data_IF_769708110342
#
_entry.id   IF_769708110342
#
_cell.length_a   1.000
_cell.length_b   1.000
_cell.length_c   1.000
_cell.angle_alpha   90.00
_cell.angle_beta   90.00
_cell.angle_gamma   90.00
#
_symmetry.space_group_name_H-M   'P 1'
#
loop_
_entity.id
_entity.type
_entity.pdbx_description
1 polymer ?
#
# COMPACT_ATOMS: atom_id res chain seq x y z
N UNK A 1 -20.02 3.55 -11.82
CA UNK A 1 -18.79 3.65 -12.92
C UNK A 1 -17.96 2.81 -12.63
N UNK A 2 -17.36 1.90 -14.13
CA UNK A 2 -16.97 0.89 -14.45
C UNK A 2 -15.93 1.15 -15.59
N UNK A 3 -14.62 1.85 -14.66
CA UNK A 3 -13.53 2.34 -15.72
C UNK A 3 -12.96 1.04 -16.30
N UNK A 4 -13.49 0.71 -17.37
CA UNK A 4 -12.11 -0.41 -18.26
C UNK A 4 -11.10 0.30 -19.07
N UNK A 5 -9.96 0.53 -18.45
CA UNK A 5 -8.81 0.89 -19.83
C UNK A 5 -8.51 2.16 -19.73
N UNK A 6 -8.73 3.34 -18.64
CA UNK A 6 -7.95 4.74 -18.38
C UNK A 6 -6.80 4.93 -18.30
N UNK A 7 -6.06 5.36 -19.40
CA UNK A 7 -5.04 5.76 -18.99
C UNK A 7 -5.67 7.69 -18.88
N UNK A 8 -4.77 7.71 -17.61
CA UNK A 8 -4.20 9.08 -17.26
C UNK A 8 -3.23 9.38 -16.68
N UNK A 9 -2.47 10.02 -17.98
CA UNK A 9 -1.11 10.32 -17.84
C UNK A 9 -0.58 11.87 -16.92
N UNK A 10 -1.67 12.49 -16.04
CA UNK A 10 -1.73 13.62 -15.18
C UNK A 10 -2.78 13.91 -15.00
N UNK A 11 -3.71 13.78 -14.09
CA UNK A 11 -5.02 14.08 -13.16
C UNK A 11 -4.73 14.21 -12.00
N UNK A 12 -5.28 15.53 -11.88
CA UNK A 12 -5.72 16.32 -10.54
C UNK A 12 -7.05 15.97 -10.04
N UNK A 13 -6.96 14.94 -9.73
CA UNK A 13 -8.22 14.01 -8.78
C UNK A 13 -8.24 14.78 -7.26
N UNK A 14 -8.22 15.94 -6.63
CA UNK A 14 -8.60 16.18 -5.80
C UNK A 14 -9.77 16.04 -5.02
N UNK A 15 -9.74 15.57 -4.05
CA UNK A 15 -11.11 14.97 -2.96
C UNK A 15 -12.08 14.18 -3.68
N UNK A 16 -11.56 14.00 -4.50
CA UNK A 16 -12.79 12.45 -5.38
C UNK A 16 -13.40 11.35 -4.69
N UNK A 17 -14.60 11.53 -4.59
CA UNK A 17 -15.60 10.05 -3.95
C UNK A 17 -15.70 9.22 -4.95
N UNK A 18 -14.41 8.37 -5.21
CA UNK A 18 -14.01 7.33 -5.67
C UNK A 18 -14.65 5.69 -4.82
N UNK A 19 -16.27 5.88 -4.54
CA UNK A 19 -17.09 5.30 -4.10
C UNK A 19 -17.45 3.79 -4.66
N UNK A 20 -16.23 2.29 -4.42
CA UNK A 20 -16.67 1.61 -4.98
C UNK A 20 -16.39 1.12 -6.52
N UNK A 21 -15.51 1.82 -6.72
CA UNK A 21 -14.96 2.23 -8.40
C UNK A 21 -14.33 1.02 -8.72
N UNK A 22 -14.67 0.68 -9.80
CA UNK A 22 -13.95 -0.89 -10.60
C UNK A 22 -13.05 -0.22 -11.45
N UNK A 23 -11.91 -0.39 -11.38
CA UNK A 23 -10.24 0.18 -12.70
C UNK A 23 -9.71 -1.13 -12.59
N UNK A 24 -9.98 -1.84 -14.12
CA UNK A 24 -9.22 -2.91 -14.48
C UNK A 24 -8.00 -2.57 -15.06
N UNK A 25 -6.78 -2.63 -15.28
CA UNK A 25 -5.54 -2.57 -16.31
C UNK A 25 -5.36 -1.32 -16.27
N UNK A 26 -5.80 0.00 -15.74
CA UNK A 26 -5.84 1.28 -15.60
C UNK A 26 -4.47 1.72 -15.88
N UNK A 27 -3.75 2.79 -16.21
CA UNK A 27 -2.46 3.31 -16.85
C UNK A 27 -2.49 4.71 -15.97
N UNK A 28 -1.93 5.04 -14.57
CA UNK A 28 -1.96 5.85 -14.03
C UNK A 28 -0.58 6.54 -13.81
N UNK A 29 0.12 7.69 -14.55
CA UNK A 29 1.36 8.28 -14.33
C UNK A 29 1.03 9.49 -13.65
N UNK A 30 2.07 9.91 -12.84
CA UNK A 30 1.94 11.28 -12.17
C UNK A 30 0.63 11.73 -11.26
N UNK A 31 -0.46 11.30 -11.34
CA UNK A 31 -1.27 11.52 -10.82
C UNK A 31 -1.34 12.40 -9.27
N UNK A 32 -2.14 13.31 -8.89
CA UNK A 32 -2.14 14.07 -7.68
C UNK A 32 -3.50 13.39 -6.73
N UNK A 33 -3.61 12.36 -6.64
CA UNK A 33 -5.04 12.15 -5.94
C UNK A 33 -4.77 12.05 -3.66
N UNK A 34 -4.91 13.46 -4.46
CA UNK A 34 -5.00 13.91 -2.62
C UNK A 34 -6.53 14.20 -1.83
N UNK A 35 -6.41 13.40 -0.90
CA UNK A 35 -7.99 13.29 0.08
C UNK A 35 -8.41 12.28 -0.83
N UNK A 36 -8.32 11.76 -1.67
CA UNK A 36 -9.70 11.02 -2.21
C UNK A 36 -10.41 10.36 -1.57
N UNK A 37 -11.38 9.71 -1.40
CA UNK A 37 -11.96 8.74 -0.80
C UNK A 37 -12.85 7.68 -2.08
N UNK A 38 -11.68 6.58 -1.72
CA UNK A 38 -11.40 5.12 -2.51
C UNK A 38 -12.10 3.70 -1.73
N UNK A 39 -13.38 4.10 -0.77
CA UNK A 39 -14.28 3.24 -0.10
C UNK A 39 -14.38 2.13 -0.89
N UNK A 40 -14.30 0.87 -0.85
CA UNK A 40 -15.06 -0.10 -1.36
C UNK A 40 -14.07 -0.45 -2.60
N UNK A 41 -13.52 0.16 -3.31
CA UNK A 41 -12.72 0.56 -4.89
C UNK A 41 -11.76 -1.20 -4.85
N UNK A 42 -11.90 -0.98 -6.18
CA UNK A 42 -11.69 -2.25 -6.46
C UNK A 42 -10.45 -2.08 -7.93
N UNK A 43 -8.97 -2.66 -7.70
CA UNK A 43 -8.49 -1.99 -8.97
C UNK A 43 -7.44 -3.51 -8.35
N UNK A 44 -7.59 -3.96 -10.48
CA UNK A 44 -6.77 -4.86 -10.88
C UNK A 44 -5.94 -5.10 -11.83
N UNK A 45 -4.96 -5.21 -11.58
CA UNK A 45 -3.89 -5.26 -12.62
C UNK A 45 -3.37 -3.53 -13.26
N UNK A 46 -3.61 -2.78 -12.31
CA UNK A 46 -3.22 -1.29 -12.88
C UNK A 46 -1.98 -0.91 -12.44
N UNK A 47 -1.32 -0.18 -13.22
CA UNK A 47 0.05 0.27 -13.56
C UNK A 47 -0.15 2.07 -12.94
N UNK A 48 0.22 1.74 -11.95
CA UNK A 48 0.47 3.70 -11.01
C UNK A 48 1.92 3.94 -10.74
N UNK A 49 2.61 4.76 -11.32
CA UNK A 49 3.70 5.23 -11.71
C UNK A 49 3.76 6.71 -11.19
N UNK A 50 4.44 6.96 -10.09
CA UNK A 50 4.92 8.62 -9.43
C UNK A 50 3.48 8.90 -8.91
N UNK A 51 2.24 8.19 -8.71
CA UNK A 51 1.09 8.89 -8.46
C UNK A 51 1.15 9.06 -6.66
N UNK A 52 0.69 10.31 -6.24
CA UNK A 52 0.40 11.29 -5.01
C UNK A 52 -0.75 10.88 -3.95
N UNK A 53 -0.76 10.11 -3.36
CA UNK A 53 -1.93 9.64 -2.81
C UNK A 53 -1.96 9.96 -1.58
N UNK A 54 -0.98 11.58 -0.89
CA UNK A 54 -1.62 12.69 0.03
C UNK A 54 -2.96 12.17 0.73
N UNK A 55 -3.32 11.57 2.00
CA UNK A 55 -4.52 11.30 2.69
C UNK A 55 -5.20 11.16 2.05
N UNK A 56 -5.18 10.03 1.28
CA UNK A 56 -5.87 9.33 0.40
C UNK A 56 -6.99 8.21 1.53
N UNK A 57 -8.06 7.69 1.28
CA UNK A 57 -8.61 6.88 2.23
C UNK A 57 -9.00 5.41 1.35
N UNK A 58 -8.57 4.34 1.56
CA UNK A 58 -8.75 3.17 0.75
C UNK A 58 -9.43 2.16 1.78
N UNK A 59 -10.67 3.03 2.37
CA UNK A 59 -11.11 1.71 3.62
C UNK A 59 -11.72 0.64 2.40
N UNK A 60 -11.67 -0.90 2.93
CA UNK A 60 -11.88 -2.13 2.31
C UNK A 60 -11.81 -1.79 1.09
N UNK A 61 -11.42 -0.98 0.04
CA UNK A 61 -10.39 -1.00 -1.28
C UNK A 61 -9.53 -2.55 -1.67
N UNK A 62 -10.06 -3.31 -2.55
CA UNK A 62 -9.29 -4.44 -3.06
C UNK A 62 -8.37 -4.06 -3.78
N UNK A 63 -7.28 -4.51 -3.75
CA UNK A 63 -6.24 -4.31 -4.73
C UNK A 63 -5.21 -5.47 -5.74
N UNK A 64 -5.63 -5.98 -6.12
CA UNK A 64 -5.10 -7.14 -6.80
C UNK A 64 -3.97 -7.06 -7.93
N UNK A 65 -2.54 -7.69 -8.15
CA UNK A 65 -2.06 -7.20 -9.46
C UNK A 65 -1.47 -6.24 -9.74
N UNK A 66 -1.55 -5.13 -8.63
CA UNK A 66 -0.83 -3.30 -9.27
C UNK A 66 0.38 -3.63 -8.79
N UNK A 67 0.73 -2.87 -10.21
CA UNK A 67 2.33 -2.11 -10.33
C UNK A 67 2.40 -0.50 -9.83
N UNK A 68 2.38 -0.38 -8.54
CA UNK A 68 3.11 0.15 -8.06
C UNK A 68 4.11 1.36 -7.84
N UNK A 69 4.69 1.61 -8.82
CA UNK A 69 6.40 2.42 -8.97
C UNK A 69 6.31 3.51 -8.32
N UNK A 70 7.20 3.86 -7.51
CA UNK A 70 7.60 5.43 -6.84
C UNK A 70 6.55 6.46 -6.25
N UNK A 71 5.35 5.37 -6.05
CA UNK A 71 4.07 6.53 -5.48
C UNK A 71 4.21 6.59 -4.07
N UNK A 72 3.73 7.88 -4.01
CA UNK A 72 3.99 8.38 -2.71
C UNK A 72 2.53 8.36 -1.58
N UNK A 73 2.68 7.73 -0.63
CA UNK A 73 0.89 7.54 -0.28
C UNK A 73 1.23 8.26 1.43
N UNK A 74 1.73 9.32 1.53
CA UNK A 74 2.06 10.17 2.97
C UNK A 74 0.51 10.04 3.44
N UNK A 75 0.44 9.73 4.69
CA UNK A 75 -0.45 9.81 5.70
C UNK A 75 -1.78 9.02 5.01
N UNK A 76 -1.88 8.41 4.02
CA UNK A 76 -3.13 7.59 3.45
C UNK A 76 -3.47 6.38 4.79
N UNK A 77 -4.88 6.28 4.92
CA UNK A 77 -5.90 5.25 5.19
C UNK A 77 -6.36 4.20 4.64
N UNK A 78 -5.61 2.77 5.10
CA UNK A 78 -5.72 1.71 4.69
C UNK A 78 -6.30 0.66 5.30
N UNK A 79 -7.63 0.92 5.84
CA UNK A 79 -8.09 0.38 6.58
C UNK A 79 -9.00 -0.69 6.16
N UNK A 80 -8.44 -1.81 6.59
CA UNK A 80 -9.26 -2.82 6.08
C UNK A 80 -9.01 -3.79 4.45
N UNK A 81 -8.17 -2.79 4.02
CA UNK A 81 -7.65 -3.11 2.64
C UNK A 81 -7.15 -4.48 2.72
N UNK A 82 -7.28 -4.77 1.20
CA UNK A 82 -6.59 -6.01 0.69
C UNK A 82 -6.03 -5.93 -1.10
N UNK A 83 -4.66 -6.05 0.04
CA UNK A 83 -3.64 -5.91 -1.40
C UNK A 83 -2.98 -7.56 -1.64
N UNK A 84 -3.66 -8.49 -2.57
CA UNK A 84 -2.87 -9.49 -3.03
C UNK A 84 -1.57 -9.27 -4.26
N UNK A 85 -0.70 -9.32 -4.11
CA UNK A 85 0.05 -9.94 -5.39
C UNK A 85 0.26 -8.20 -5.94
N UNK A 86 0.63 -6.96 -5.41
CA UNK A 86 0.73 -5.52 -5.27
C UNK A 86 2.41 -5.65 -5.79
N UNK A 87 2.80 -4.92 -6.36
CA UNK A 87 4.70 -4.69 -6.71
C UNK A 87 4.44 -2.93 -6.27
N UNK A 88 5.08 -2.92 -5.49
CA UNK A 88 5.48 -1.74 -4.64
C UNK A 88 7.09 -0.97 -4.44
N UNK A 89 7.33 -1.06 -5.56
CA UNK A 89 8.75 -0.58 -6.21
C UNK A 89 8.93 0.92 -5.56
N UNK A 90 10.10 0.90 -4.58
CA UNK A 90 10.46 2.31 -4.15
C UNK A 90 9.30 3.29 -4.27
N UNK A 91 8.04 2.55 -3.43
CA UNK A 91 7.01 3.38 -2.66
C UNK A 91 7.35 4.01 -1.11
N UNK A 92 6.89 5.13 -1.38
CA UNK A 92 6.85 5.81 -0.25
C UNK A 92 5.45 5.93 1.30
N UNK A 93 5.43 5.24 1.41
CA UNK A 93 4.44 5.04 2.59
C UNK A 93 4.18 5.83 4.03
N UNK A 94 5.02 6.89 4.05
CA UNK A 94 5.33 7.68 5.28
C UNK A 94 4.04 8.18 6.32
N UNK A 95 3.87 7.78 7.82
CA UNK A 95 2.39 7.64 8.14
C UNK A 95 1.37 7.43 8.11
N UNK A 96 1.39 6.31 6.62
CA UNK A 96 0.03 5.78 6.80
C UNK A 96 -0.23 5.13 7.55
N UNK A 97 -1.52 4.20 7.56
CA UNK A 97 -2.41 3.59 8.35
C UNK A 97 -3.07 2.71 7.98
N UNK A 98 -2.59 1.28 7.69
CA UNK A 98 -2.51 0.11 7.28
C UNK A 98 -3.56 -0.67 8.85
N UNK A 99 -4.23 -0.30 9.18
CA UNK A 99 -5.08 -1.39 10.57
C UNK A 99 -5.72 -2.02 9.98
N UNK A 100 -5.81 -3.49 10.04
CA UNK A 100 -6.83 -4.49 9.70
C UNK A 100 -6.07 -4.81 8.25
N UNK A 101 -5.04 -4.53 7.60
CA UNK A 101 -5.32 -4.42 6.02
C UNK A 101 -4.72 -5.83 6.02
N UNK A 102 -4.85 -6.66 5.07
CA UNK A 102 -4.36 -7.80 4.07
C UNK A 102 -2.92 -7.88 3.53
N UNK A 103 -2.28 -8.27 3.31
CA UNK A 103 -1.22 -8.02 2.44
C UNK A 103 -0.77 -9.47 2.16
N UNK A 104 -1.01 -10.05 1.14
CA UNK A 104 -0.47 -11.56 0.61
C UNK A 104 0.31 -11.38 -0.91
N UNK A 105 0.89 -12.25 -0.67
CA UNK A 105 2.20 -11.93 -2.10
C UNK A 105 2.80 -10.96 -2.36
N UNK A 106 2.19 -9.56 -1.81
CA UNK A 106 3.34 -8.40 -2.23
C UNK A 106 4.91 -8.43 -2.29
N UNK A 107 4.78 -7.66 -3.00
CA UNK A 107 6.57 -7.29 -3.59
C UNK A 107 6.68 -5.87 -3.30
N UNK A 108 7.56 -5.53 -1.94
CA UNK A 108 7.94 -4.11 -1.78
C UNK A 108 9.13 -4.02 -1.80
N UNK A 109 9.95 -3.94 -2.95
CA UNK A 109 11.57 -3.84 -2.57
C UNK A 109 11.44 -2.06 -2.98
N UNK A 110 12.62 -2.04 -1.97
CA UNK A 110 13.12 -0.28 -1.84
C UNK A 110 11.97 0.54 -1.07
N UNK A 111 10.63 -0.19 -0.58
CA UNK A 111 9.77 1.10 -0.03
C UNK A 111 10.22 1.26 1.07
N UNK A 112 9.59 2.78 1.33
CA UNK A 112 9.81 3.13 2.27
C UNK A 112 8.74 3.49 3.45
N UNK A 113 8.85 3.01 4.38
CA UNK A 113 7.65 2.64 5.62
C UNK A 113 7.62 3.69 6.94
N UNK A 114 8.50 4.68 6.64
CA UNK A 114 8.65 5.86 7.90
C UNK A 114 7.57 5.98 8.54
N UNK A 115 7.47 6.01 10.02
CA UNK A 115 6.42 5.64 11.17
C UNK A 115 4.81 5.09 10.63
N UNK A 116 5.00 4.82 9.34
CA UNK A 116 4.11 3.82 9.43
C UNK A 116 2.89 2.99 10.69
N UNK A 117 1.87 2.73 10.64
CA UNK A 117 1.05 2.09 11.61
C UNK A 117 0.23 1.23 11.23
N UNK A 118 0.70 -0.47 11.31
CA UNK A 118 0.42 -1.27 11.00
C UNK A 118 -0.27 -2.68 11.77
N UNK A 119 -1.13 -1.77 12.78
CA UNK A 119 -1.76 -2.32 13.93
C UNK A 119 -3.20 -3.32 13.31
N UNK A 120 -2.43 -4.83 13.67
CA UNK A 120 -3.84 -6.06 13.29
C UNK A 120 -3.71 -6.53 11.76
N UNK A 121 -2.46 -5.93 11.28
CA UNK A 121 -2.17 -6.17 9.42
C UNK A 121 -1.73 -7.46 9.65
N UNK A 122 -2.39 -8.14 8.13
CA UNK A 122 -1.63 -9.76 8.12
C UNK A 122 -1.00 -9.29 6.88
N UNK A 123 0.57 -10.02 6.99
CA UNK A 123 1.37 -10.11 5.70
C UNK A 123 2.29 -11.18 5.52
N UNK A 124 1.68 -11.94 4.84
CA UNK A 124 1.92 -13.35 4.35
C UNK A 124 2.42 -13.83 2.85
N UNK A 125 4.09 -14.22 3.32
CA UNK A 125 4.57 -14.16 1.58
C UNK A 125 4.84 -13.30 1.20
N UNK A 126 5.08 -12.08 2.00
CA UNK A 126 5.51 -10.81 1.24
C UNK A 126 7.26 -10.82 0.87
N UNK A 127 7.47 -9.66 0.08
CA UNK A 127 8.98 -10.07 -0.21
C UNK A 127 9.43 -8.58 0.18
N UNK A 128 10.05 -8.11 1.08
CA UNK A 128 10.00 -6.91 1.32
C UNK A 128 11.82 -6.55 0.95
N UNK A 129 12.87 -7.13 0.10
CA UNK A 129 14.12 -6.65 0.14
C UNK A 129 14.17 -4.86 0.05
N UNK A 130 15.50 -4.61 1.02
CA UNK A 130 15.61 -3.21 1.37
C UNK A 130 14.35 -2.30 1.62
N UNK A 131 13.60 -2.43 2.17
CA UNK A 131 12.53 -2.24 2.44
C UNK A 131 12.66 -1.46 3.82
N UNK A 132 12.34 -0.39 4.19
CA UNK A 132 12.88 0.74 5.23
C UNK A 132 11.95 0.79 6.49
N UNK A 133 11.94 0.36 7.57
CA UNK A 133 10.54 0.38 8.02
C UNK A 133 11.45 1.48 9.74
N UNK A 134 11.81 2.55 9.59
CA UNK A 134 12.26 3.38 10.79
C UNK A 134 10.83 3.74 11.44
N UNK A 135 10.75 3.53 12.78
CA UNK A 135 9.95 4.72 13.74
C UNK A 135 8.31 3.57 12.97
N UNK A 136 8.16 2.14 12.29
CA UNK A 136 7.36 1.81 12.05
C UNK A 136 6.30 1.01 13.13
N UNK A 137 5.33 1.26 13.62
CA UNK A 137 4.60 0.23 14.72
C UNK A 137 3.97 -0.65 14.14
N UNK A 138 4.12 -1.93 14.66
CA UNK A 138 4.02 -3.37 14.19
C UNK A 138 2.71 -3.88 15.32
N UNK A 139 2.23 -3.63 16.24
CA UNK A 139 1.38 -3.78 17.32
C UNK A 139 0.41 -5.10 16.41
N UNK A 140 0.38 -6.43 16.81
CA UNK A 140 -0.67 -7.28 16.80
C UNK A 140 -0.69 -7.73 14.78
N UNK A 141 0.38 -7.50 14.43
CA UNK A 141 0.61 -7.77 12.81
C UNK A 141 1.12 -9.33 12.61
N UNK A 142 0.53 -9.50 11.93
CA UNK A 142 1.24 -11.21 11.76
C UNK A 142 2.15 -11.06 10.51
N UNK A 143 2.92 -11.61 10.35
CA UNK A 143 4.62 -11.90 9.36
C UNK A 143 4.53 -13.20 9.07
N UNK A 144 3.49 -14.03 8.13
CA UNK A 144 4.19 -15.39 7.88
C UNK A 144 4.60 -15.54 6.43
N UNK A 145 5.79 -16.04 6.75
CA UNK A 145 6.69 -16.37 5.57
C UNK A 145 6.92 -15.33 4.53
N UNK A 146 7.05 -14.24 4.86
CA UNK A 146 7.60 -12.70 4.90
C UNK A 146 9.14 -13.10 4.52
N UNK A 147 9.91 -12.90 3.35
CA UNK A 147 11.14 -13.46 3.31
C UNK A 147 11.74 -11.64 3.19
N UNK A 148 12.30 -11.35 4.43
CA UNK A 148 13.26 -10.00 4.95
C UNK A 148 14.80 -10.46 4.97
N UNK A 149 15.20 -9.77 3.10
CA UNK A 149 16.65 -9.89 3.06
C UNK A 149 16.78 -8.02 3.12
N UNK A 150 17.89 -7.76 3.79
CA UNK A 150 17.92 -6.20 3.59
C UNK A 150 17.02 -5.15 4.43
N UNK A 151 16.88 -5.32 5.49
CA UNK A 151 16.13 -4.45 6.27
C UNK A 151 16.37 -3.99 6.98
N UNK A 152 16.67 -2.60 7.14
CA UNK A 152 17.13 -1.54 8.01
C UNK A 152 15.55 -1.18 9.03
N UNK A 153 15.56 -1.44 10.19
CA UNK A 153 15.00 -1.68 11.45
C UNK A 153 15.11 -0.39 12.43
N UNK A 154 15.96 0.46 11.90
CA UNK A 154 16.01 1.82 13.40
C UNK A 154 15.11 2.22 14.01
N UNK A 155 14.34 1.75 15.12
CA UNK A 155 13.48 2.61 16.05
C UNK A 155 12.00 2.11 15.74
N UNK A 156 11.62 0.97 14.98
CA UNK A 156 10.63 0.40 14.32
C UNK A 156 9.88 -0.48 15.93
N UNK A 157 8.69 -0.59 16.76
CA UNK A 157 8.31 -0.94 17.64
C UNK A 157 7.71 -2.32 17.28
N UNK A 158 7.93 -3.52 17.61
CA UNK A 158 7.15 -4.63 17.25
C UNK A 158 6.32 -4.37 18.85
N UNK A 159 5.33 -4.95 19.06
CA UNK A 159 4.69 -5.31 20.31
C UNK A 159 3.86 -6.66 20.22
N UNK A 160 4.54 -7.49 20.66
CA UNK A 160 3.76 -8.69 20.22
C UNK A 160 3.36 -9.29 19.17
N UNK A 161 4.85 -10.21 18.27
CA UNK A 161 4.54 -10.11 17.16
C UNK A 161 5.72 -12.29 17.34
N UNK A 162 4.88 -12.94 17.22
CA UNK A 162 6.36 -14.28 16.99
C UNK A 162 7.03 -13.81 15.86
N UNK A 163 8.02 -13.66 15.76
CA UNK A 163 8.56 -13.63 14.76
C UNK A 163 9.19 -14.71 14.02
N UNK A 164 8.71 -15.47 13.45
CA UNK A 164 9.28 -16.98 12.94
C UNK A 164 9.63 -16.92 11.91
N UNK A 165 10.89 -16.14 11.71
CA UNK A 165 11.95 -16.41 11.26
C UNK A 165 12.60 -17.95 10.50
N UNK A 166 12.52 -18.19 9.34
CA UNK A 166 13.16 -19.13 9.16
C UNK A 166 14.77 -18.70 9.03
#
# INVERSE_FOLDING_TARGET
MHCRGNRHRESLLRGSLLRESRHRESRLRGNRLRGNRLRGSRLRGSRLRGSHFRGSHFRGSRLRGNRLRGNRLRGSRLRGSRLRENRLRGSRLRGSRLRGSRLRGSRLRGSRLRGSRLRGSRLQGNRLRGSRLRGSRLRGSRLRGSRLRERRLRGSRPACCPVNLP
#
